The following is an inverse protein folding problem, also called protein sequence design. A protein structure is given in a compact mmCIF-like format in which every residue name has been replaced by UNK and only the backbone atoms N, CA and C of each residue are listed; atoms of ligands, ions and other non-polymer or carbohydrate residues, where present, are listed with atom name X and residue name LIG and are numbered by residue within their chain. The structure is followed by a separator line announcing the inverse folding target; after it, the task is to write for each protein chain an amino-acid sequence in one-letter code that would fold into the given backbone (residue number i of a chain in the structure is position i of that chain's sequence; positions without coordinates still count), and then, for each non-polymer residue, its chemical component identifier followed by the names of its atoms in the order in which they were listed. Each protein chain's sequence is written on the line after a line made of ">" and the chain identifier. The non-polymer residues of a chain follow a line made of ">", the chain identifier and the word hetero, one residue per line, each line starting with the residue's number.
data_IF_643325404922
#
_entry.id   IF_643325404922
#
_cell.length_a   1.000
_cell.length_b   1.000
_cell.length_c   1.000
_cell.angle_alpha   90.00
_cell.angle_beta   90.00
_cell.angle_gamma   90.00
#
_symmetry.space_group_name_H-M   'P 1'
#
loop_
_entity.id
_entity.type
_entity.pdbx_description
1 polymer ?
#
# COMPACT_ATOMS: atom_id res chain seq x y z
N UNK A 1 33.76 -3.26 -5.02
CA UNK A 1 34.49 -1.91 -5.60
C UNK A 1 34.13 -0.94 -4.71
N UNK A 2 34.91 -0.11 -4.12
CA UNK A 2 34.38 1.50 -3.62
C UNK A 2 33.21 1.23 -2.60
N UNK A 3 31.92 0.69 -2.83
CA UNK A 3 31.10 1.30 -2.08
C UNK A 3 31.10 0.08 -0.96
N UNK A 4 31.22 -0.83 -0.90
CA UNK A 4 31.40 -1.77 0.64
C UNK A 4 31.92 -1.69 1.24
N UNK A 5 33.15 -0.88 0.89
CA UNK A 5 34.48 0.10 2.32
C UNK A 5 34.06 1.11 3.10
N UNK A 6 33.20 1.87 2.75
CA UNK A 6 32.52 2.74 3.41
C UNK A 6 31.15 2.61 5.10
N UNK A 7 30.87 0.90 4.69
CA UNK A 7 30.28 0.44 5.84
C UNK A 7 30.86 -0.13 7.13
N UNK A 8 32.06 -0.40 6.40
CA UNK A 8 32.89 -0.76 7.54
C UNK A 8 33.83 -0.20 8.94
N UNK A 9 33.12 1.69 8.86
CA UNK A 9 33.96 2.42 9.89
C UNK A 9 32.64 2.73 10.23
N UNK A 10 31.74 1.13 11.32
CA UNK A 10 30.99 2.31 12.04
C UNK A 10 31.66 2.34 13.63
N UNK A 11 31.86 3.96 13.94
CA UNK A 11 31.99 4.47 15.20
C UNK A 11 30.81 3.54 15.87
N UNK A 12 31.71 2.55 16.90
CA UNK A 12 30.65 2.05 18.49
C UNK A 12 29.83 3.42 19.15
N UNK A 13 30.25 4.48 18.93
CA UNK A 13 29.66 5.64 19.40
C UNK A 13 28.25 6.51 18.82
N UNK A 14 28.23 5.91 17.94
CA UNK A 14 26.80 6.80 17.07
C UNK A 14 25.54 6.40 18.16
N UNK A 15 25.11 7.28 18.64
CA UNK A 15 23.72 7.60 19.21
C UNK A 15 23.22 6.55 17.88
N UNK A 16 22.37 6.16 18.54
CA UNK A 16 20.78 5.32 17.46
C UNK A 16 19.94 6.79 16.51
N UNK A 17 19.84 6.16 15.38
CA UNK A 17 19.46 7.34 14.19
C UNK A 17 18.44 7.23 14.99
N UNK A 18 17.89 8.21 15.25
CA UNK A 18 16.64 8.82 15.88
C UNK A 18 15.63 8.94 14.91
N UNK A 19 14.83 8.06 14.07
CA UNK A 19 13.89 7.83 13.00
C UNK A 19 12.87 9.12 13.41
N UNK A 20 13.10 10.40 12.71
CA UNK A 20 12.77 11.53 12.38
C UNK A 20 11.46 11.28 11.57
N UNK A 21 10.74 11.05 11.34
CA UNK A 21 9.13 10.93 10.45
C UNK A 21 8.53 12.21 10.97
N UNK A 22 7.98 12.87 9.73
CA UNK A 22 6.75 13.92 9.54
C UNK A 22 6.11 13.31 8.82
N UNK A 23 4.33 13.79 9.76
CA UNK A 23 3.28 13.08 8.57
C UNK A 23 2.09 14.81 8.60
N UNK A 24 1.91 14.46 7.32
CA UNK A 24 0.68 16.05 7.09
C UNK A 24 -0.26 15.23 6.62
N UNK A 25 -1.73 15.20 7.05
CA UNK A 25 -2.77 14.87 6.94
C UNK A 25 -3.56 16.04 6.27
N UNK A 26 -4.15 16.27 5.09
CA UNK A 26 -4.56 17.24 4.86
C UNK A 26 -6.41 16.59 4.36
N UNK A 27 -7.38 17.53 4.56
CA UNK A 27 -9.03 16.52 4.89
C UNK A 27 -9.65 18.20 4.26
N UNK A 28 -10.18 17.86 2.81
CA UNK A 28 -10.95 18.79 2.42
C UNK A 28 -12.34 18.53 2.36
N UNK A 29 -13.10 19.15 2.62
CA UNK A 29 -14.58 19.25 2.37
C UNK A 29 -15.07 20.12 1.25
N UNK A 30 -15.44 18.45 0.35
CA UNK A 30 -15.94 19.27 -1.15
C UNK A 30 -17.37 19.66 -0.92
N UNK A 31 -18.17 19.84 0.10
CA UNK A 31 -19.33 20.09 0.18
C UNK A 31 -19.16 22.11 0.42
N UNK A 32 -17.90 22.38 0.60
CA UNK A 32 -17.62 23.75 0.77
C UNK A 32 -17.46 24.49 -0.56
N UNK A 33 -17.19 23.45 -1.53
CA UNK A 33 -16.85 24.09 -2.91
C UNK A 33 -17.82 24.06 -3.64
N UNK A 34 -19.30 23.22 -3.45
CA UNK A 34 -20.35 23.08 -4.49
C UNK A 34 -21.36 21.50 -4.00
N UNK A 35 -21.81 21.24 -4.86
CA UNK A 35 -22.47 20.18 -4.50
C UNK A 35 -22.11 19.08 -4.97
N UNK A 36 -22.34 18.23 -3.83
CA UNK A 36 -20.93 16.75 -3.42
C UNK A 36 -21.59 15.99 -4.94
N UNK A 37 -22.68 15.81 -5.50
CA UNK A 37 -23.03 14.96 -6.73
C UNK A 37 -22.77 15.55 -8.04
N UNK A 38 -22.56 17.30 -8.30
CA UNK A 38 -22.20 17.47 -8.81
C UNK A 38 -20.33 17.10 -9.37
N UNK A 39 -19.37 17.58 -7.78
CA UNK A 39 -18.29 16.94 -8.31
C UNK A 39 -18.59 15.30 -8.70
N UNK A 40 -18.66 14.53 -8.13
CA UNK A 40 -19.00 12.93 -8.04
C UNK A 40 -18.95 13.01 -9.95
N UNK A 41 -20.04 13.78 -10.53
CA UNK A 41 -20.34 13.64 -11.82
C UNK A 41 -19.15 13.79 -12.59
N UNK A 42 -18.28 14.78 -12.33
CA UNK A 42 -17.32 15.58 -12.66
C UNK A 42 -15.86 14.58 -12.65
N UNK A 43 -15.85 14.15 -11.62
CA UNK A 43 -14.92 12.69 -11.46
C UNK A 43 -15.17 11.66 -12.11
N UNK A 44 -16.23 11.17 -12.41
CA UNK A 44 -16.63 10.46 -13.50
C UNK A 44 -16.55 10.52 -15.06
N UNK A 45 -16.77 11.45 -15.14
CA UNK A 45 -16.30 12.15 -16.42
C UNK A 45 -14.79 12.40 -17.13
N UNK A 46 -14.12 12.25 -15.89
CA UNK A 46 -12.71 12.31 -16.21
C UNK A 46 -12.20 10.91 -16.35
N UNK A 47 -12.97 9.74 -15.44
CA UNK A 47 -12.32 8.71 -15.10
C UNK A 47 -12.77 8.51 -16.83
N UNK A 48 -13.87 8.06 -16.96
CA UNK A 48 -14.45 8.14 -18.73
C UNK A 48 -13.41 8.15 -19.60
N UNK A 49 -13.17 9.56 -19.57
CA UNK A 49 -12.14 10.34 -20.82
C UNK A 49 -10.79 9.87 -20.49
N UNK A 50 -10.30 8.89 -19.43
CA UNK A 50 -9.29 8.12 -18.91
C UNK A 50 -9.54 7.06 -19.98
N UNK A 51 -10.69 6.24 -19.70
CA UNK A 51 -11.04 4.85 -19.95
C UNK A 51 -11.01 4.86 -21.37
N UNK A 52 -11.12 5.52 -22.09
CA UNK A 52 -11.33 6.12 -23.67
C UNK A 52 -9.96 5.89 -24.05
N UNK A 53 -8.64 5.90 -24.11
CA UNK A 53 -7.68 5.84 -24.52
C UNK A 53 -7.27 4.81 -25.33
N UNK A 54 -6.76 4.83 -26.88
CA UNK A 54 -6.94 3.45 -27.55
C UNK A 54 -5.20 3.05 -27.44
N UNK A 55 -4.24 3.09 -26.01
CA UNK A 55 -3.54 2.40 -25.99
C UNK A 55 -3.92 0.75 -25.86
N UNK A 56 -1.95 0.34 -26.55
CA UNK A 56 -2.00 -1.22 -26.20
C UNK A 56 -2.51 -1.66 -25.08
N UNK A 57 -2.88 -2.31 -24.20
CA UNK A 57 -3.71 -2.65 -22.84
C UNK A 57 -4.84 -1.56 -22.31
N UNK A 58 -5.33 -2.14 -21.33
CA UNK A 58 -6.42 -1.68 -20.49
C UNK A 58 -5.44 -0.41 -19.76
N UNK A 59 -6.29 0.90 -19.85
CA UNK A 59 -6.06 1.98 -18.86
C UNK A 59 -6.99 1.65 -17.95
N UNK A 60 -5.94 2.02 -16.54
CA UNK A 60 -6.39 1.70 -15.14
C UNK A 60 -6.11 2.61 -14.52
N UNK A 61 -7.73 3.70 -13.75
CA UNK A 61 -7.24 4.59 -12.67
C UNK A 61 -6.79 4.12 -11.31
N UNK A 62 -5.99 5.63 -10.65
CA UNK A 62 -5.72 5.11 -8.99
C UNK A 62 -6.88 3.99 -8.70
N UNK A 63 -6.37 3.71 -7.70
CA UNK A 63 -7.54 2.88 -6.51
C UNK A 63 -8.03 1.72 -7.54
N UNK A 64 -8.02 1.42 -8.52
CA UNK A 64 -9.02 0.49 -9.17
C UNK A 64 -8.56 -0.37 -9.33
N UNK A 65 -6.91 -1.11 -9.55
CA UNK A 65 -6.02 -1.98 -9.41
C UNK A 65 -6.52 -2.54 -7.83
N UNK A 66 -6.30 -1.80 -6.56
CA UNK A 66 -6.66 -2.16 -5.44
C UNK A 66 -7.91 -2.48 -5.32
N UNK A 67 -8.52 -1.65 -5.91
CA UNK A 67 -10.45 -2.45 -5.79
C UNK A 67 -10.24 -4.03 -6.08
N UNK A 68 -10.02 -3.74 -7.44
CA UNK A 68 -9.92 -5.46 -8.51
C UNK A 68 -9.31 -6.64 -7.46
N UNK A 69 -7.79 -6.14 -6.74
CA UNK A 69 -7.06 -7.46 -6.15
C UNK A 69 -7.75 -7.55 -4.51
N UNK A 70 -8.73 -6.28 -4.04
CA UNK A 70 -8.73 -6.37 -2.94
C UNK A 70 -10.78 -7.65 -2.92
N UNK A 71 -11.71 -7.50 -3.93
CA UNK A 71 -12.80 -8.23 -4.31
C UNK A 71 -12.10 -9.34 -4.73
N UNK A 72 -10.85 -10.01 -5.39
CA UNK A 72 -10.36 -11.04 -5.65
C UNK A 72 -9.90 -11.96 -4.23
N UNK A 73 -9.14 -11.51 -3.21
CA UNK A 73 -8.98 -11.50 -1.98
C UNK A 73 -9.81 -11.71 -0.88
N UNK A 74 -11.15 -11.28 -1.08
CA UNK A 74 -12.14 -11.07 -0.64
C UNK A 74 -13.16 -12.46 -0.40
N UNK A 75 -13.03 -13.15 -2.05
CA UNK A 75 -13.51 -13.82 -2.50
C UNK A 75 -12.42 -15.10 -2.61
N UNK A 76 -11.37 -15.51 -2.51
CA UNK A 76 -10.22 -16.58 -2.92
C UNK A 76 -9.43 -16.54 -1.63
N UNK A 77 -9.47 -15.38 -1.01
CA UNK A 77 -8.55 -15.61 0.18
C UNK A 77 -6.86 -15.07 -0.18
N UNK A 78 -5.80 -14.84 0.71
CA UNK A 78 -4.42 -14.26 0.09
C UNK A 78 -3.63 -15.10 0.12
N UNK A 79 -2.87 -15.67 -1.32
CA UNK A 79 -1.82 -16.30 -1.34
C UNK A 79 -0.76 -15.61 -0.98
N UNK A 80 0.06 -16.60 0.24
CA UNK A 80 1.29 -16.22 0.88
C UNK A 80 2.16 -16.84 0.72
N UNK A 81 3.61 -16.27 0.57
CA UNK A 81 4.64 -17.60 0.39
C UNK A 81 4.91 -18.14 1.79
N UNK A 82 5.43 -19.31 0.86
CA UNK A 82 5.40 -20.59 2.24
C UNK A 82 6.68 -19.71 3.47
N UNK A 83 7.38 -19.06 3.00
CA UNK A 83 7.99 -18.05 4.09
C UNK A 83 7.48 -17.36 5.19
N UNK A 84 6.89 -16.56 4.47
CA UNK A 84 5.77 -15.94 5.19
C UNK A 84 4.92 -16.27 5.98
N UNK A 85 4.14 -16.95 5.64
CA UNK A 85 3.52 -17.96 6.71
C UNK A 85 4.38 -19.32 7.66
N UNK A 86 5.35 -19.11 7.24
CA UNK A 86 6.30 -19.63 8.06
C UNK A 86 7.04 -19.12 9.54
N UNK A 87 6.79 -17.63 9.30
CA UNK A 87 7.70 -16.36 10.20
C UNK A 87 6.15 -16.29 11.01
N UNK A 88 4.69 -16.20 10.84
CA UNK A 88 3.43 -15.84 11.36
C UNK A 88 3.13 -17.08 12.36
N UNK A 89 3.45 -17.91 11.70
CA UNK A 89 3.47 -19.11 12.46
C UNK A 89 3.66 -19.58 13.56
N UNK A 90 5.33 -19.44 13.20
CA UNK A 90 6.62 -19.28 14.58
C UNK A 90 5.89 -18.22 15.31
N UNK A 91 5.81 -17.03 15.18
CA UNK A 91 5.20 -16.21 15.95
C UNK A 91 4.42 -16.10 16.83
N UNK A 92 2.86 -16.82 16.48
CA UNK A 92 2.10 -17.61 17.27
C UNK A 92 2.45 -18.16 18.09
N UNK A 93 3.26 -19.51 17.77
CA UNK A 93 3.89 -20.33 18.84
C UNK A 93 4.29 -19.74 19.93
N UNK A 94 5.01 -18.34 19.34
CA UNK A 94 6.69 -17.90 20.76
C UNK A 94 5.31 -16.78 21.28
N UNK A 95 3.89 -16.17 20.96
CA UNK A 95 3.21 -15.46 21.54
C UNK A 95 2.22 -16.97 22.07
N UNK A 96 2.26 -18.22 22.46
CA UNK A 96 1.48 -19.08 22.59
C UNK A 96 -0.02 -19.16 22.45
N UNK A 97 -0.38 -18.38 21.41
CA UNK A 97 -1.77 -18.56 20.39
C UNK A 97 -1.35 -19.14 19.17
N UNK A 98 -3.13 -19.47 18.89
CA UNK A 98 -3.28 -20.47 17.90
C UNK A 98 -2.78 -20.12 16.76
N UNK A 99 -2.08 -20.98 15.95
CA UNK A 99 -1.73 -20.81 14.46
C UNK A 99 -2.79 -20.92 13.88
N UNK A 100 -3.09 -19.54 13.06
CA UNK A 100 -4.26 -19.62 12.02
C UNK A 100 -4.27 -20.56 10.97
N UNK A 101 -5.34 -21.13 10.25
CA UNK A 101 -5.31 -21.91 8.92
C UNK A 101 -4.98 -21.20 7.97
N UNK A 102 -4.39 -21.98 7.15
CA UNK A 102 -4.24 -21.24 5.53
C UNK A 102 -5.50 -21.57 5.00
#
# INVERSE_FOLDING_TARGET
>A
GLFSMMASLRSENQPPLEDRWGTVILMIDIGRFGPVDVFQKQVDTVIDFVKTDPLEGEVLYPGEVEARNRRERLAQGIDLPAATWSEISACAQGLGVSVPSQ
#
